data_IF_537388283193
#
_entry.id   IF_537388283193
#
_cell.length_a   1.000
_cell.length_b   1.000
_cell.length_c   1.000
_cell.angle_alpha   90.00
_cell.angle_beta   90.00
_cell.angle_gamma   90.00
#
_symmetry.space_group_name_H-M   'P 1'
#
loop_
_entity.id
_entity.type
_entity.pdbx_description
1 polymer ?
#
# COMPACT_ATOMS: atom_id res chain seq x y z
N UNK A 1 -0.94 -17.40 -17.94
CA UNK A 1 -0.39 -15.97 -16.89
C UNK A 1 -0.42 -16.11 -15.57
N UNK A 2 0.95 -15.34 -15.32
CA UNK A 2 1.09 -15.33 -13.66
C UNK A 2 1.21 -13.69 -13.43
N UNK A 3 0.92 -13.39 -12.19
CA UNK A 3 0.43 -12.00 -11.62
C UNK A 3 0.97 -12.07 -10.43
N UNK A 4 1.86 -11.69 -10.03
CA UNK A 4 2.41 -10.96 -8.25
C UNK A 4 2.07 -9.77 -8.10
N UNK A 5 1.21 -9.66 -7.02
CA UNK A 5 0.82 -8.25 -6.30
C UNK A 5 2.21 -7.94 -4.98
N UNK A 6 2.73 -6.98 -4.77
CA UNK A 6 3.99 -7.02 -3.87
C UNK A 6 3.68 -5.93 -2.62
N UNK A 7 3.39 -6.39 -1.03
CA UNK A 7 3.56 -5.14 -0.82
C UNK A 7 5.34 -4.14 -1.29
N UNK A 8 5.31 -2.99 -0.57
CA UNK A 8 6.43 -2.16 -0.92
C UNK A 8 7.26 -2.39 0.42
N UNK A 9 7.16 -1.83 1.56
CA UNK A 9 7.78 -1.89 2.83
C UNK A 9 7.64 -2.82 3.53
N UNK A 10 9.48 -3.47 3.60
CA UNK A 10 9.57 -4.57 4.26
C UNK A 10 9.07 -5.49 3.61
N UNK A 11 8.61 -5.01 2.25
CA UNK A 11 8.52 -6.52 1.34
C UNK A 11 9.83 -6.66 0.20
N UNK A 12 9.30 -5.72 -0.67
CA UNK A 12 9.87 -5.40 -1.86
C UNK A 12 10.97 -4.85 -1.58
N UNK A 13 10.37 -3.40 -0.48
CA UNK A 13 12.11 -2.41 0.15
C UNK A 13 12.37 -3.06 1.48
N UNK A 14 13.93 -3.51 1.45
CA UNK A 14 14.19 -4.02 3.05
C UNK A 14 14.97 -3.22 3.53
N UNK A 15 15.43 -2.48 4.40
CA UNK A 15 16.38 -1.63 4.80
C UNK A 15 16.29 -0.74 3.97
N UNK A 16 15.48 -0.26 3.15
CA UNK A 16 15.85 0.83 2.37
C UNK A 16 16.20 0.50 1.27
N UNK A 17 16.87 -0.59 0.80
CA UNK A 17 17.61 -1.32 -0.19
C UNK A 17 16.84 -2.57 -0.82
N UNK A 18 16.95 -2.74 -2.09
CA UNK A 18 16.46 -3.93 -3.25
C UNK A 18 17.36 -5.12 -2.71
N UNK A 19 16.59 -6.19 -2.88
CA UNK A 19 18.01 -7.51 -3.14
C UNK A 19 17.88 -7.58 -4.31
N UNK A 20 19.46 -8.04 -4.85
CA UNK A 20 19.70 -8.05 -6.28
C UNK A 20 18.89 -9.16 -6.88
N UNK A 21 18.73 -10.15 -6.01
CA UNK A 21 17.86 -11.57 -6.22
C UNK A 21 16.65 -11.13 -6.87
N UNK A 22 15.67 -10.24 -6.35
CA UNK A 22 14.48 -10.13 -6.16
C UNK A 22 14.63 -9.54 -7.63
N UNK A 23 15.29 -8.34 -7.94
CA UNK A 23 15.12 -7.25 -9.26
C UNK A 23 15.58 -8.12 -10.20
N UNK A 24 16.06 -9.36 -10.05
CA UNK A 24 16.76 -10.03 -11.40
C UNK A 24 16.07 -11.20 -11.72
N UNK A 25 14.70 -11.83 -10.44
CA UNK A 25 13.89 -12.42 -10.55
C UNK A 25 12.56 -12.11 -11.14
N UNK A 26 12.35 -10.60 -10.78
CA UNK A 26 11.01 -9.74 -11.23
C UNK A 26 10.93 -9.44 -12.66
N UNK A 27 12.63 -9.41 -13.43
CA UNK A 27 13.05 -9.14 -14.67
C UNK A 27 12.45 -10.34 -15.64
N UNK A 28 12.89 -11.31 -15.51
CA UNK A 28 13.12 -12.73 -15.91
C UNK A 28 11.26 -13.20 -15.84
N UNK A 29 10.63 -12.83 -14.82
CA UNK A 29 9.16 -12.73 -14.67
C UNK A 29 8.41 -12.39 -15.53
N UNK A 30 8.75 -10.68 -16.04
CA UNK A 30 7.82 -10.25 -16.82
C UNK A 30 8.55 -10.85 -17.93
N UNK A 31 9.62 -10.90 -18.33
CA UNK A 31 9.89 -11.61 -19.93
C UNK A 31 9.34 -13.01 -20.20
N UNK A 32 8.76 -13.63 -19.05
CA UNK A 32 7.84 -14.76 -19.59
C UNK A 32 6.76 -14.28 -19.71
N UNK A 33 6.18 -12.90 -19.82
CA UNK A 33 4.57 -12.34 -20.25
C UNK A 33 3.70 -12.57 -19.18
N UNK A 34 4.50 -12.83 -17.85
CA UNK A 34 3.71 -12.41 -16.42
C UNK A 34 4.11 -11.31 -16.23
N UNK A 35 2.98 -10.62 -14.90
CA UNK A 35 2.95 -9.34 -14.95
C UNK A 35 3.38 -9.55 -13.13
N UNK A 36 3.67 -8.23 -12.60
CA UNK A 36 4.88 -7.96 -11.30
C UNK A 36 4.16 -6.40 -11.54
N UNK A 37 3.03 -6.24 -10.10
CA UNK A 37 3.13 -4.97 -9.75
C UNK A 37 2.85 -4.56 -8.28
N UNK A 38 2.62 -3.26 -7.69
CA UNK A 38 2.41 -3.31 -5.91
C UNK A 38 0.86 -2.92 -5.67
N UNK A 39 1.41 -3.64 -4.80
CA UNK A 39 0.02 -3.22 -3.22
C UNK A 39 0.88 -2.31 -2.36
N UNK A 40 0.67 -1.09 -2.47
CA UNK A 40 1.42 -0.15 -1.21
C UNK A 40 0.12 0.53 -0.54
N UNK A 41 0.37 1.37 0.76
CA UNK A 41 -0.59 1.87 0.99
C UNK A 41 0.32 3.67 1.15
N UNK A 42 1.33 3.39 0.55
CA UNK A 42 2.15 4.72 -0.13
C UNK A 42 1.19 5.50 -1.32
N UNK A 43 1.06 6.53 -1.81
CA UNK A 43 0.34 7.15 -2.93
C UNK A 43 2.19 7.13 -4.26
N UNK A 44 1.48 7.61 -5.52
CA UNK A 44 2.23 7.54 -6.82
C UNK A 44 3.49 7.75 -6.54
N UNK A 45 3.68 9.19 -6.37
CA UNK A 45 4.60 9.74 -6.96
C UNK A 45 6.24 9.38 -6.04
N UNK A 46 6.37 9.00 -5.07
CA UNK A 46 7.17 8.91 -4.09
C UNK A 46 8.03 7.36 -4.17
N UNK A 47 6.90 6.78 -4.53
CA UNK A 47 7.61 5.27 -4.73
C UNK A 47 7.81 5.29 -5.97
N UNK A 48 7.43 6.27 -7.34
CA UNK A 48 7.65 5.78 -8.85
C UNK A 48 8.76 6.33 -8.92
N UNK A 49 9.39 7.53 -8.40
CA UNK A 49 10.80 8.29 -8.78
C UNK A 49 11.46 7.09 -8.12
N UNK A 50 11.73 6.60 -6.66
CA UNK A 50 12.49 5.71 -6.43
C UNK A 50 12.83 4.13 -7.16
N UNK A 51 11.48 3.90 -7.17
CA UNK A 51 11.61 2.77 -8.09
C UNK A 51 11.97 2.49 -9.75
N UNK A 52 11.51 3.13 -10.67
CA UNK A 52 11.78 3.75 -12.02
C UNK A 52 13.16 3.20 -12.01
N UNK A 53 14.00 3.21 -11.11
CA UNK A 53 15.37 2.80 -12.38
C UNK A 53 15.73 0.93 -11.88
N UNK A 54 15.16 0.77 -11.57
CA UNK A 54 15.05 -0.61 -11.09
C UNK A 54 14.19 -1.79 -11.42
N UNK A 55 12.83 -1.21 -11.54
CA UNK A 55 11.75 -1.93 -11.60
C UNK A 55 10.91 -1.49 -12.87
N UNK A 56 10.20 -1.56 -13.36
CA UNK A 56 8.93 -1.32 -14.95
C UNK A 56 8.01 -1.40 -13.85
N UNK A 57 7.05 -1.73 -13.16
CA UNK A 57 5.55 -2.24 -12.55
C UNK A 57 4.67 -2.38 -13.63
N UNK A 58 4.27 -3.69 -13.77
CA UNK A 58 2.86 -3.62 -14.60
C UNK A 58 1.17 -3.31 -14.35
N UNK A 59 1.46 -2.93 -12.83
CA UNK A 59 -0.13 -2.07 -12.66
C UNK A 59 1.16 -1.40 -11.10
N UNK A 60 -0.06 -0.60 -10.56
CA UNK A 60 0.10 -0.19 -9.55
C UNK A 60 -1.38 -0.01 -8.54
N UNK A 61 -1.29 -0.71 -6.89
CA UNK A 61 -2.63 -0.74 -6.35
C UNK A 61 -1.57 -0.01 -5.26
N UNK A 62 -2.21 1.46 -4.83
CA UNK A 62 -1.85 2.59 -4.07
C UNK A 62 -2.67 2.99 -2.85
N UNK A 63 -2.19 3.62 -2.12
CA UNK A 63 -2.93 4.29 -0.98
C UNK A 63 -4.07 3.40 -0.33
N UNK A 64 -3.86 1.78 -0.24
CA UNK A 64 -4.39 0.72 0.48
C UNK A 64 -5.34 0.78 -0.32
N UNK A 65 -5.48 0.42 -1.53
CA UNK A 65 -6.17 0.08 -2.35
C UNK A 65 -7.34 0.87 -2.61
N UNK A 66 -7.01 2.44 -2.37
CA UNK A 66 -8.16 3.19 -2.83
C UNK A 66 -7.84 3.82 -4.69
N UNK A 67 -6.67 3.76 -4.80
CA UNK A 67 -5.78 3.85 -6.27
C UNK A 67 -5.59 2.74 -6.98
N UNK A 68 -5.81 2.30 -8.06
CA UNK A 68 -5.14 1.48 -8.94
C UNK A 68 -4.79 2.24 -9.81
N UNK A 69 -3.48 2.10 -10.53
CA UNK A 69 -3.33 2.50 -11.90
C UNK A 69 -2.75 0.64 -12.89
N UNK A 70 -2.92 1.08 -14.08
CA UNK A 70 -2.40 0.20 -15.63
C UNK A 70 -1.28 0.61 -15.34
N UNK A 71 -0.41 -0.13 -16.28
CA UNK A 71 1.28 -0.08 -16.44
C UNK A 71 1.31 1.37 -17.15
N UNK A 72 0.50 2.33 -17.91
CA UNK A 72 0.55 3.09 -18.72
C UNK A 72 0.40 4.70 -17.35
N UNK A 73 0.05 3.76 -16.24
CA UNK A 73 -0.45 4.79 -14.76
C UNK A 73 -1.72 5.60 -15.45
N UNK A 74 -2.51 4.86 -16.09
CA UNK A 74 -3.87 5.50 -16.19
C UNK A 74 -4.52 5.20 -15.07
N UNK A 75 -5.60 5.94 -14.31
CA UNK A 75 -6.17 5.53 -13.23
C UNK A 75 -7.68 4.67 -13.75
N UNK A 76 -7.55 3.41 -13.79
CA UNK A 76 -8.69 2.54 -14.05
C UNK A 76 -9.59 2.07 -12.66
N UNK A 77 -9.35 2.57 -11.57
CA UNK A 77 -9.83 2.39 -10.15
C UNK A 77 -9.80 3.74 -9.22
N UNK A 78 -10.66 4.18 -8.47
CA UNK A 78 -10.42 4.85 -7.63
C UNK A 78 -11.17 5.07 -6.69
N UNK A 79 -11.08 5.48 -5.43
CA UNK A 79 -12.06 5.90 -4.13
C UNK A 79 -11.69 7.35 -3.63
N UNK A 80 -12.32 7.99 -2.60
CA UNK A 80 -11.81 9.23 -2.42
C UNK A 80 -12.82 9.55 -0.85
N UNK A 81 -11.52 10.37 -0.38
CA UNK A 81 -12.38 10.66 0.82
C UNK A 81 -12.70 12.54 0.76
N UNK A 82 -14.03 12.89 0.99
CA UNK A 82 -14.41 14.06 0.78
C UNK A 82 -13.76 15.08 1.87
N UNK A 83 -13.60 16.45 1.09
CA UNK A 83 -12.82 17.32 1.51
C UNK A 83 -13.38 17.98 3.32
N UNK A 84 -14.25 17.85 3.39
CA UNK A 84 -14.93 17.96 4.31
C UNK A 84 -14.27 16.99 5.40
N UNK A 85 -15.50 15.62 5.15
CA UNK A 85 -14.23 14.50 6.25
C UNK A 85 -12.70 14.59 6.43
N UNK A 86 -12.14 15.06 5.18
CA UNK A 86 -10.57 15.45 5.61
C UNK A 86 -10.77 16.17 6.84
N UNK A 87 -11.47 17.46 6.70
CA UNK A 87 -11.29 18.66 7.94
C UNK A 87 -11.89 18.14 8.63
N UNK A 88 -12.51 17.47 8.97
CA UNK A 88 -13.34 16.70 10.68
C UNK A 88 -12.29 16.01 11.25
N UNK A 89 -11.64 14.75 10.54
CA UNK A 89 -10.62 14.35 10.71
C UNK A 89 -9.90 14.84 11.28
N UNK A 90 -8.90 15.93 10.39
CA UNK A 90 -7.75 16.48 10.56
C UNK A 90 -7.93 17.71 11.99
N UNK A 91 -8.95 18.32 12.29
CA UNK A 91 -9.42 19.03 13.27
C UNK A 91 -9.36 18.09 14.60
N UNK A 92 -9.88 16.44 14.90
CA UNK A 92 -9.84 16.03 15.57
C UNK A 92 -7.91 15.09 15.95
N UNK A 93 -7.28 14.96 14.91
CA UNK A 93 -6.03 14.11 14.81
C UNK A 93 -5.30 15.05 15.06
N UNK A 94 -4.96 16.29 14.36
CA UNK A 94 -3.76 17.10 14.25
C UNK A 94 -2.84 17.26 15.47
N UNK A 95 -3.66 16.96 16.63
CA UNK A 95 -2.80 18.07 17.72
C UNK A 95 -2.20 16.58 18.57
N UNK A 96 -2.07 15.39 17.92
CA UNK A 96 -1.49 14.17 18.57
C UNK A 96 -0.81 13.28 17.85
N UNK A 97 -1.46 13.72 16.77
CA UNK A 97 -0.42 12.91 15.49
C UNK A 97 -0.16 13.65 14.68
N UNK A 98 1.15 13.66 14.15
CA UNK A 98 1.54 14.10 12.06
C UNK A 98 0.31 13.18 11.71
N UNK A 99 0.08 14.17 10.18
CA UNK A 99 -1.24 13.35 9.26
C UNK A 99 -0.52 13.88 7.96
N UNK A 100 -0.34 12.68 7.07
CA UNK A 100 0.23 12.87 6.32
C UNK A 100 -1.16 12.71 4.78
N UNK A 101 -1.66 13.41 4.06
CA UNK A 101 -2.87 13.81 3.32
C UNK A 101 -2.35 13.14 1.77
N UNK A 102 -2.59 11.82 1.16
CA UNK A 102 -2.39 11.43 0.09
C UNK A 102 -3.34 11.75 -0.81
N UNK A 103 -3.32 12.57 -1.68
CA UNK A 103 -4.06 13.54 -2.25
C UNK A 103 -3.12 13.62 -3.53
N UNK A 104 -3.92 13.57 -5.03
CA UNK A 104 -3.25 14.17 -5.99
C UNK A 104 -1.97 13.11 -6.46
N UNK A 105 -1.80 11.42 -6.02
CA UNK A 105 -0.80 10.95 -6.58
C UNK A 105 0.38 11.55 -5.66
N UNK A 106 0.10 12.22 -4.69
CA UNK A 106 1.53 12.57 -3.93
C UNK A 106 0.91 12.89 -2.11
N UNK A 107 1.74 13.29 -1.48
CA UNK A 107 1.92 13.49 0.29
C UNK A 107 1.78 15.14 0.30
N UNK A 108 0.82 15.72 0.76
CA UNK A 108 0.50 16.69 1.44
C UNK A 108 0.53 16.74 3.29
N UNK A 109 1.26 17.62 3.87
CA UNK A 109 1.69 17.49 5.40
C UNK A 109 1.89 18.87 6.11
N UNK A 110 1.12 19.42 6.80
CA UNK A 110 2.03 20.57 7.61
C UNK A 110 3.33 20.48 8.41
N UNK A 111 4.10 19.35 8.22
CA UNK A 111 5.32 19.08 9.57
C UNK A 111 6.17 19.77 7.99
N UNK A 112 7.19 20.56 8.93
CA UNK A 112 8.03 21.62 7.86
C UNK A 112 9.38 20.87 7.87
N UNK A 113 9.50 20.03 9.49
CA UNK A 113 10.84 19.10 9.49
C UNK A 113 11.29 18.38 8.39
N UNK A 114 12.11 17.83 8.11
CA UNK A 114 12.91 17.50 6.99
C UNK A 114 12.81 15.33 7.18
N UNK A 115 11.97 14.90 6.45
CA UNK A 115 11.43 13.40 6.68
C UNK A 115 12.67 12.70 5.49
N UNK A 116 13.55 13.94 5.61
CA UNK A 116 14.55 12.62 4.34
C UNK A 116 13.91 12.89 2.90
N UNK A 117 13.79 11.19 2.53
CA UNK A 117 14.26 10.84 1.16
C UNK A 117 12.12 11.06 0.80
N UNK A 118 11.49 11.41 1.82
CA UNK A 118 9.82 11.14 1.63
C UNK A 118 9.87 12.54 0.92
N UNK A 119 9.36 12.84 -0.55
CA UNK A 119 9.01 13.59 -1.31
C UNK A 119 7.25 14.13 -0.69
N UNK A 120 6.98 15.24 -0.67
CA UNK A 120 5.84 15.27 0.05
C UNK A 120 5.72 16.78 -0.27
N UNK A 121 4.27 17.71 -0.39
CA UNK A 121 4.42 19.04 -0.39
C UNK A 121 3.62 20.16 1.37
N UNK A 122 4.59 20.76 1.75
CA UNK A 122 4.38 21.27 2.87
C UNK A 122 3.06 22.33 2.58
N UNK A 123 1.70 22.23 3.60
CA UNK A 123 0.64 23.59 3.27
C UNK A 123 0.79 23.53 4.15
N UNK A 124 0.20 25.10 4.02
CA UNK A 124 -0.51 26.05 5.78
C UNK A 124 -1.87 26.57 5.65
N UNK A 125 -2.41 25.49 4.36
CA UNK A 125 -3.77 25.74 4.82
C UNK A 125 -4.91 23.99 4.38
N UNK A 126 -5.40 23.61 4.27
CA UNK A 126 -6.44 22.19 3.98
C UNK A 126 -6.70 22.41 2.69
N UNK A 127 -6.97 23.50 2.56
CA UNK A 127 -7.84 24.07 0.92
C UNK A 127 -6.36 24.21 -0.33
N UNK A 128 -5.36 24.02 0.37
CA UNK A 128 -4.31 23.65 -0.50
C UNK A 128 -4.07 22.23 -1.12
N UNK A 129 -4.70 21.22 0.11
CA UNK A 129 -4.81 20.30 -1.31
C UNK A 129 -5.83 20.17 -2.21
N UNK A 130 -5.32 19.72 -3.70
CA UNK A 130 -5.51 19.74 -4.82
C UNK A 130 -5.96 18.13 -5.18
N UNK A 131 -6.86 18.35 -5.77
CA UNK A 131 -7.33 17.09 -6.68
C UNK A 131 -8.23 16.16 -5.52
N UNK A 132 -7.97 14.91 -6.18
CA UNK A 132 -8.93 13.74 -5.30
C UNK A 132 -7.91 13.06 -4.43
N UNK A 133 -8.70 13.11 -3.16
CA UNK A 133 -7.78 12.53 -1.77
C UNK A 133 -8.13 11.47 -1.31
N UNK A 134 -7.13 10.28 -1.60
CA UNK A 134 -7.51 8.50 -2.29
C UNK A 134 -7.22 8.33 -0.15
N UNK A 135 -6.78 8.75 0.40
CA UNK A 135 -6.46 8.40 2.06
C UNK A 135 -5.44 9.77 2.70
N UNK A 136 -5.21 9.08 4.41
CA UNK A 136 -4.30 9.65 5.07
C UNK A 136 -3.57 8.43 5.67
N UNK A 137 -2.42 8.78 6.21
CA UNK A 137 -1.35 8.10 7.08
C UNK A 137 -1.48 8.50 8.04
N UNK A 138 -0.62 8.39 9.09
CA UNK A 138 -0.83 8.36 10.67
C UNK A 138 0.28 7.53 11.40
N UNK A 139 1.71 8.27 12.26
CA UNK A 139 2.33 7.66 12.89
C UNK A 139 2.03 7.81 14.29
N UNK A 140 1.65 6.49 14.85
CA UNK A 140 0.93 6.20 16.26
C UNK A 140 1.73 6.11 16.88
N UNK A 141 2.84 5.99 16.61
CA UNK A 141 4.64 5.55 17.92
C UNK A 141 4.51 4.37 17.90
N UNK A 142 3.58 3.56 18.42
CA UNK A 142 3.91 2.09 18.82
C UNK A 142 2.77 1.18 18.31
N UNK A 143 3.07 -0.02 18.06
CA UNK A 143 2.14 -0.90 17.39
C UNK A 143 0.54 -1.22 18.42
N UNK A 144 0.57 -1.30 19.93
CA UNK A 144 -0.31 -1.21 20.54
C UNK A 144 -1.16 -0.09 20.06
N UNK A 145 -0.42 0.92 20.17
CA UNK A 145 -1.45 2.46 20.12
C UNK A 145 -1.79 2.54 18.80
N UNK A 146 -1.28 2.10 17.50
CA UNK A 146 -1.80 1.96 16.32
C UNK A 146 -2.96 1.29 16.53
N UNK A 147 -3.24 0.17 16.72
CA UNK A 147 -4.82 -0.65 17.07
C UNK A 147 -5.54 -0.52 17.64
N UNK A 148 -5.40 0.54 18.54
CA UNK A 148 -6.09 1.47 19.95
C UNK A 148 -6.89 2.59 18.90
N UNK A 149 -5.75 3.58 18.25
CA UNK A 149 -6.33 4.45 17.25
C UNK A 149 -7.43 4.09 15.86
N UNK A 150 -6.66 2.76 15.50
CA UNK A 150 -7.74 2.47 14.38
C UNK A 150 -9.51 1.85 14.58
N UNK A 151 -9.17 1.95 15.92
CA UNK A 151 -10.66 1.14 16.83
C UNK A 151 -11.44 2.41 16.83
N UNK A 152 -10.84 3.58 17.26
CA UNK A 152 -11.08 5.06 17.83
C UNK A 152 -11.67 5.69 15.91
N UNK A 153 -10.68 5.36 15.41
CA UNK A 153 -11.11 6.08 14.19
C UNK A 153 -12.26 6.07 13.51
N UNK A 154 -12.12 4.39 12.99
CA UNK A 154 -13.93 3.86 13.26
C UNK A 154 -15.07 3.97 13.80
N UNK A 155 -14.58 4.11 14.92
CA UNK A 155 -16.30 4.77 16.07
C UNK A 155 -16.70 6.22 15.43
N UNK A 156 -15.66 6.70 15.02
CA UNK A 156 -16.19 8.27 14.97
C UNK A 156 -16.45 8.55 13.61
N UNK A 157 -15.54 7.88 12.71
CA UNK A 157 -16.05 8.12 11.00
C UNK A 157 -16.33 6.82 10.51
N UNK A 158 -17.57 6.45 10.68
CA UNK A 158 -18.36 5.17 10.10
C UNK A 158 -17.86 5.14 8.75
N UNK A 159 -17.86 6.38 7.82
CA UNK A 159 -16.92 6.76 6.59
C UNK A 159 -16.15 5.67 5.97
N UNK A 160 -15.03 5.68 7.33
CA UNK A 160 -13.63 5.39 7.16
C UNK A 160 -13.14 3.96 7.37
N UNK A 161 -12.07 3.67 6.92
CA UNK A 161 -11.34 2.32 7.56
C UNK A 161 -10.08 2.51 7.99
N UNK A 162 -9.59 2.57 9.00
CA UNK A 162 -8.12 2.13 9.76
C UNK A 162 -7.33 1.36 9.33
N UNK A 163 -6.38 0.96 8.74
CA UNK A 163 -5.84 -0.23 8.32
C UNK A 163 -4.21 0.25 9.39
N UNK A 164 -4.01 -0.83 10.74
CA UNK A 164 -2.88 -0.68 10.92
C UNK A 164 -1.49 -1.37 10.32
N UNK A 165 -0.50 -0.47 10.08
CA UNK A 165 0.53 -1.26 9.44
C UNK A 165 1.73 -0.74 10.54
N UNK A 166 2.23 -1.88 11.24
CA UNK A 166 3.24 -1.21 12.78
C UNK A 166 2.72 -0.80 13.04
N UNK A 167 3.34 0.78 13.54
CA UNK A 167 3.17 1.59 14.57
C UNK A 167 2.51 2.94 13.83
N UNK A 168 2.25 2.48 12.69
CA UNK A 168 1.57 3.49 11.52
C UNK A 168 -0.17 3.17 11.21
N UNK A 169 -0.89 4.27 10.63
CA UNK A 169 -2.32 4.07 10.42
C UNK A 169 -2.22 4.41 8.68
N UNK A 170 -3.02 2.98 8.00
CA UNK A 170 -3.86 4.26 6.87
C UNK A 170 -4.66 4.34 6.90
N UNK A 171 -5.33 5.27 6.52
CA UNK A 171 -7.06 5.91 6.65
C UNK A 171 -7.57 5.77 5.39
N UNK A 172 -8.55 4.93 5.07
CA UNK A 172 -9.15 5.13 3.68
C UNK A 172 -10.56 5.47 3.70
N UNK A 173 -11.29 5.90 2.67
CA UNK A 173 -12.73 5.45 2.50
C UNK A 173 -12.88 4.14 2.93
N UNK A 174 -14.36 4.24 3.85
CA UNK A 174 -15.21 3.22 3.93
C UNK A 174 -14.98 1.94 3.05
N UNK A 175 -14.74 0.61 3.44
CA UNK A 175 -14.28 -0.44 2.64
C UNK A 175 -13.10 -0.69 1.64
N UNK A 176 -12.52 0.23 1.36
CA UNK A 176 -11.05 0.31 0.94
C UNK A 176 -9.64 -0.31 1.88
N UNK A 177 -9.27 -1.51 1.19
CA UNK A 177 -8.26 -1.96 1.84
C UNK A 177 -7.39 -2.48 0.49
N UNK A 178 -6.01 -3.13 0.63
CA UNK A 178 -5.13 -3.76 -0.23
C UNK A 178 -6.37 -5.22 -0.72
N UNK A 179 -7.07 -5.55 -0.14
CA UNK A 179 -7.56 -6.60 -0.56
C UNK A 179 -8.32 -6.47 -1.57
N UNK A 180 -9.09 -5.16 -1.35
CA UNK A 180 -10.43 -4.92 -2.37
C UNK A 180 -9.55 -4.09 -3.61
N UNK A 181 -8.15 -3.32 -3.40
CA UNK A 181 -7.26 -3.42 -4.92
C UNK A 181 -7.00 -3.99 -6.04
N UNK A 182 -6.93 -5.42 -4.75
CA UNK A 182 -6.61 -6.93 -5.86
C UNK A 182 -7.87 -6.91 -6.45
N UNK A 183 -9.12 -7.26 -5.91
CA UNK A 183 -10.42 -7.45 -6.39
C UNK A 183 -10.83 -7.10 -7.74
N UNK A 184 -10.49 -4.89 -7.60
CA UNK A 184 -10.84 -4.14 -8.86
C UNK A 184 -9.41 -4.49 -9.76
N UNK A 185 -8.20 -4.75 -9.34
CA UNK A 185 -7.34 -5.43 -10.12
C UNK A 185 -7.40 -6.58 -11.06
N UNK A 186 -8.40 -7.41 -10.79
CA UNK A 186 -8.43 -8.78 -11.23
C UNK A 186 -9.77 -8.44 -11.98
N UNK A 187 -10.96 -7.74 -11.80
CA UNK A 187 -11.89 -7.66 -12.17
C UNK A 187 -11.51 -6.48 -14.10
N UNK A 188 -11.30 -4.98 -13.71
CA UNK A 188 -10.99 -4.13 -14.58
C UNK A 188 -9.66 -4.87 -15.82
N UNK A 189 -8.90 -5.66 -15.43
CA UNK A 189 -7.62 -5.98 -15.74
C UNK A 189 -7.80 -7.46 -16.64
N UNK A 190 -9.02 -8.31 -16.52
CA UNK A 190 -9.32 -9.86 -16.55
C UNK A 190 -8.43 -10.49 -16.41
N UNK A 191 -8.27 -10.51 -14.64
CA UNK A 191 -7.00 -11.67 -14.59
C UNK A 191 -7.98 -12.49 -14.08
N UNK A 192 -7.14 -13.76 -13.85
CA UNK A 192 -8.03 -15.17 -13.52
C UNK A 192 -7.47 -15.31 -11.99
N UNK A 193 -6.27 -14.98 -11.79
CA UNK A 193 -5.07 -15.71 -10.76
C UNK A 193 -3.98 -14.98 -10.36
N UNK A 194 -4.48 -14.06 -9.08
CA UNK A 194 -3.28 -13.27 -8.78
C UNK A 194 -2.20 -13.82 -7.57
N UNK A 195 -1.23 -14.28 -7.51
CA UNK A 195 -0.58 -14.10 -6.57
C UNK A 195 -0.29 -12.80 -5.60
N UNK A 196 0.12 -12.47 -4.17
CA UNK A 196 0.06 -11.43 -3.19
C UNK A 196 1.37 -11.83 -2.48
N UNK A 197 2.11 -11.02 -1.95
CA UNK A 197 3.21 -11.04 -0.92
C UNK A 197 3.02 -9.33 -0.45
N UNK A 198 3.50 -10.08 1.55
CA UNK A 198 3.38 -9.20 2.34
C UNK A 198 4.14 -9.32 3.58
N UNK A 199 3.97 -8.04 4.38
CA UNK A 199 4.55 -8.11 5.97
C UNK A 199 3.79 -7.55 7.42
N UNK A 200 2.89 -7.24 6.54
CA UNK A 200 2.28 -6.19 8.16
C UNK A 200 0.93 -6.33 7.94
N UNK A 201 0.35 -6.08 9.14
CA UNK A 201 -1.58 -5.75 9.14
C UNK A 201 -2.78 -5.52 8.04
N UNK A 202 -1.80 -4.26 7.28
CA UNK A 202 -2.44 -3.94 6.34
C UNK A 202 -2.36 -4.68 4.80
N UNK A 203 -1.88 -5.92 4.67
CA UNK A 203 -1.53 -6.75 4.13
C UNK A 203 -2.72 -7.82 4.30
N UNK A 204 -3.04 -7.88 5.45
CA UNK A 204 -4.04 -9.44 5.74
C UNK A 204 -5.14 -9.56 4.46
N UNK A 205 -6.22 -8.05 4.50
CA UNK A 205 -6.69 -8.73 3.03
C UNK A 205 -6.13 -8.85 1.99
N UNK A 206 -5.02 -8.46 1.55
CA UNK A 206 -4.48 -8.52 0.37
C UNK A 206 -4.29 -10.01 0.26
N UNK A 207 -3.78 -10.94 1.17
CA UNK A 207 -2.99 -11.91 1.39
C UNK A 207 -4.32 -13.19 1.72
N UNK A 208 -5.52 -12.36 1.88
CA UNK A 208 -6.96 -13.03 2.09
C UNK A 208 -7.01 -13.44 0.56
N UNK A 209 -6.89 -12.58 0.40
CA UNK A 209 -8.17 -12.36 -1.63
C UNK A 209 -7.28 -13.07 -2.79
N UNK A 210 -5.90 -12.94 -2.65
CA UNK A 210 -5.34 -13.76 -3.48
C UNK A 210 -4.93 -15.02 -3.72
N UNK A 211 -5.10 -15.51 -4.96
CA UNK A 211 -5.08 -17.23 -4.91
C UNK A 211 -4.32 -17.79 -4.30
N UNK A 212 -2.86 -17.25 -4.38
CA UNK A 212 -1.05 -17.62 -3.81
C UNK A 212 -0.83 -16.91 -3.00
N UNK A 213 -0.65 -17.35 -1.42
CA UNK A 213 -0.36 -16.10 -0.50
C UNK A 213 0.94 -16.63 -0.43
N UNK A 214 2.10 -15.05 -0.50
CA UNK A 214 3.72 -15.09 0.92
C UNK A 214 3.55 -14.38 1.73
N UNK A 215 3.99 -14.46 2.69
CA UNK A 215 4.52 -14.01 3.59
C UNK A 215 6.22 -14.54 4.38
N UNK A 216 6.68 -13.73 5.20
CA UNK A 216 8.37 -13.70 5.66
C UNK A 216 8.49 -14.61 7.09
N UNK A 217 9.46 -15.16 7.48
CA UNK A 217 8.91 -15.41 8.73
C UNK A 217 9.47 -14.51 9.86
N UNK A 218 9.71 -13.47 9.47
CA UNK A 218 10.04 -12.60 10.55
C UNK A 218 8.30 -11.42 10.52
N UNK A 219 7.40 -11.70 9.90
CA UNK A 219 5.87 -11.56 9.80
C UNK A 219 5.46 -11.72 11.14
N UNK A 220 4.47 -10.78 11.77
CA UNK A 220 3.43 -11.14 12.84
C UNK A 220 2.85 -12.69 12.64
N UNK A 221 2.24 -13.38 13.56
CA UNK A 221 1.83 -14.25 13.81
C UNK A 221 0.59 -14.43 12.93
N UNK A 222 -0.04 -13.48 12.98
CA UNK A 222 -1.51 -13.44 12.47
C UNK A 222 -1.63 -13.61 10.94
N UNK A 223 -0.12 -13.09 10.35
CA UNK A 223 0.08 -12.89 8.87
C UNK A 223 0.25 -14.83 8.38
N UNK A 224 1.59 -15.43 8.99
CA UNK A 224 2.00 -16.31 8.79
C UNK A 224 1.35 -17.28 9.09
N UNK A 225 -0.21 -17.76 9.83
CA UNK A 225 -0.87 -18.58 10.00
C UNK A 225 -2.00 -18.76 8.51
N UNK A 226 -2.40 -17.79 8.15
CA UNK A 226 -2.90 -17.35 6.92
C UNK A 226 -2.59 -17.60 5.40
N UNK A 227 -1.16 -17.33 5.28
CA UNK A 227 -0.51 -17.38 4.12
C UNK A 227 -0.20 -19.20 3.38
N UNK A 228 -0.20 -19.32 2.34
CA UNK A 228 0.25 -20.71 1.61
C UNK A 228 1.69 -20.91 1.95
N UNK A 229 2.21 -19.95 1.50
CA UNK A 229 4.16 -20.36 1.70
C UNK A 229 4.34 -18.62 2.50
N UNK A 230 5.60 -19.47 3.44
CA UNK A 230 6.31 -18.74 3.84
C UNK A 230 7.65 -18.70 3.61
N UNK A 231 8.06 -17.21 2.95
CA UNK A 231 9.94 -17.43 2.14
C UNK A 231 10.56 -16.39 2.59
N UNK A 232 11.44 -16.29 2.14
CA UNK A 232 12.68 -15.68 2.40
C UNK A 232 13.01 -14.07 1.80
N UNK A 233 11.83 -14.53 0.75
CA UNK A 233 12.42 -13.53 -0.40
C UNK A 233 11.41 -13.54 -1.70
N UNK A 234 11.00 -12.15 -2.01
CA UNK A 234 10.11 -11.87 -3.30
C UNK A 234 10.63 -13.03 -4.60
N UNK A 235 12.11 -12.92 -4.75
CA UNK A 235 13.32 -14.21 -5.34
C UNK A 235 12.11 -15.66 -5.44
N UNK A 236 12.21 -15.80 -4.41
CA UNK A 236 11.24 -17.59 -3.79
C UNK A 236 10.29 -17.41 -4.13
N UNK A 237 9.59 -16.62 -3.96
CA UNK A 237 7.92 -16.56 -4.29
C UNK A 237 7.83 -16.79 -5.64
N UNK A 238 8.13 -15.94 -6.28
CA UNK A 238 8.81 -16.16 -7.93
C UNK A 238 8.76 -17.37 -8.49
N UNK A 239 9.79 -18.38 -7.77
CA UNK A 239 10.43 -19.21 -7.75
C UNK A 239 9.48 -20.29 -7.98
N UNK A 240 8.64 -20.36 -6.51
CA UNK A 240 7.56 -21.43 -6.38
C UNK A 240 6.47 -21.17 -7.19
N UNK A 241 5.87 -19.68 -7.52
CA UNK A 241 4.51 -19.52 -8.56
C UNK A 241 4.82 -19.95 -9.91
N UNK A 242 6.04 -19.41 -9.89
CA UNK A 242 6.67 -20.14 -12.07
C UNK A 242 6.81 -21.64 -12.06
N UNK A 243 6.81 -22.53 -10.92
CA UNK A 243 6.76 -23.88 -10.97
C UNK A 243 5.46 -24.45 -11.37
N UNK A 244 4.71 -23.79 -10.53
CA UNK A 244 3.29 -24.14 -10.97
C UNK A 244 2.38 -24.40 -12.41
#
# INVERSE_FOLDING_TARGET
MKVLASDYDGTLLFNEQFKEGDLKKIKEFQKLGNLFGLCSGRPFKGIYEFCKPYIDFDFYILCTGALVLNKEREVIYKSTISKHLLHEFYDRYQKDYDIFIQANMQIYTFLKEDLGSMVRQVITSLDEVEGDIYGLSMNAKTDENARKVCLDIEEHFPELTAHQNKEFIDITEKGCSKGLGILKLKELMHLEEVAGIGDSYNDIPMLETVDHSFTFPTSPESLTSIVDDVVDSVEEALDILMKE
#
